data_IF_860283038687
#
_entry.id   IF_860283038687
#
_cell.length_a   1.000
_cell.length_b   1.000
_cell.length_c   1.000
_cell.angle_alpha   90.00
_cell.angle_beta   90.00
_cell.angle_gamma   90.00
#
_symmetry.space_group_name_H-M   'P 1'
#
loop_
_entity.id
_entity.type
_entity.pdbx_description
1 polymer ?
#
# COMPACT_ATOMS: atom_id res chain seq x y z
N UNK A 1 10.51 -15.27 4.55
CA UNK A 1 10.93 -13.81 3.85
C UNK A 1 12.82 -13.93 3.34
N UNK A 2 13.14 -14.27 4.59
CA UNK A 2 15.17 -14.58 4.12
C UNK A 2 15.00 -14.64 2.77
N UNK A 3 15.13 -16.08 2.18
CA UNK A 3 15.45 -16.30 0.98
C UNK A 3 14.81 -15.50 -0.02
N UNK A 4 13.83 -15.11 -0.04
CA UNK A 4 13.09 -14.12 -0.93
C UNK A 4 13.73 -12.49 -1.18
N UNK A 5 14.43 -11.64 0.01
CA UNK A 5 15.16 -10.96 -0.06
C UNK A 5 16.62 -11.21 -0.66
N UNK A 6 17.03 -12.50 -0.22
CA UNK A 6 18.71 -13.00 -0.72
C UNK A 6 18.87 -12.88 -2.61
N UNK A 7 17.20 -13.40 -3.03
CA UNK A 7 16.86 -13.76 -4.46
C UNK A 7 17.10 -12.14 -4.91
N UNK A 8 15.99 -11.78 -4.46
CA UNK A 8 15.98 -10.15 -5.00
C UNK A 8 17.17 -9.50 -5.04
N UNK A 9 18.18 -9.52 -4.14
CA UNK A 9 19.42 -8.62 -3.91
C UNK A 9 20.61 -9.71 -5.08
N UNK A 10 20.28 -10.47 -4.95
CA UNK A 10 20.95 -11.55 -5.75
C UNK A 10 20.61 -11.01 -7.98
N UNK A 11 19.63 -11.09 -7.87
CA UNK A 11 18.59 -10.88 -9.38
C UNK A 11 19.23 -8.81 -9.40
N UNK A 12 19.43 -7.86 -8.87
CA UNK A 12 19.36 -6.72 -8.45
C UNK A 12 20.92 -6.33 -8.84
N UNK A 13 22.14 -7.74 -7.85
CA UNK A 13 23.43 -7.55 -8.04
C UNK A 13 23.80 -8.02 -9.91
N UNK A 14 23.62 -8.83 -9.73
CA UNK A 14 23.67 -9.65 -11.13
C UNK A 14 23.34 -8.81 -12.22
N UNK A 15 22.36 -8.30 -12.62
CA UNK A 15 21.66 -7.45 -13.35
C UNK A 15 22.72 -5.91 -13.35
N UNK A 16 22.91 -5.71 -12.14
CA UNK A 16 23.60 -4.48 -12.52
C UNK A 16 25.21 -4.70 -12.86
N UNK A 17 25.82 -5.97 -12.94
CA UNK A 17 26.92 -6.25 -13.24
C UNK A 17 26.45 -6.43 -14.83
N UNK A 18 26.05 -7.02 -15.31
CA UNK A 18 25.54 -7.48 -16.58
C UNK A 18 25.06 -6.66 -17.50
N UNK A 19 24.24 -5.38 -17.14
CA UNK A 19 23.61 -4.44 -17.95
C UNK A 19 24.77 -3.93 -18.52
N UNK A 20 24.63 -3.47 -19.88
CA UNK A 20 25.33 -2.47 -20.71
C UNK A 20 25.21 -1.10 -20.01
N UNK A 21 26.04 -0.74 -19.51
CA UNK A 21 26.36 1.10 -18.94
C UNK A 21 26.62 2.00 -20.25
N UNK A 22 25.50 2.90 -20.59
CA UNK A 22 25.45 3.64 -21.51
C UNK A 22 25.93 4.70 -20.15
N UNK A 23 26.77 6.31 -20.96
CA UNK A 23 27.07 7.33 -20.10
C UNK A 23 25.82 7.78 -19.73
N UNK A 24 25.98 8.73 -19.06
CA UNK A 24 24.60 9.96 -18.54
C UNK A 24 25.14 10.90 -19.35
N UNK A 25 24.00 10.73 -19.85
CA UNK A 25 23.68 11.86 -20.57
C UNK A 25 21.83 12.81 -20.21
N UNK A 26 21.97 13.76 -20.62
CA UNK A 26 20.71 14.91 -20.20
C UNK A 26 19.11 14.20 -20.17
N UNK A 27 18.71 13.76 -21.75
CA UNK A 27 17.80 12.87 -21.92
C UNK A 27 17.88 11.38 -21.27
N UNK A 28 18.90 10.40 -21.17
CA UNK A 28 18.70 9.49 -20.20
C UNK A 28 17.84 9.72 -18.41
N UNK A 29 18.47 10.79 -17.96
CA UNK A 29 18.28 11.36 -16.78
C UNK A 29 17.12 11.95 -16.43
N UNK A 30 16.41 12.33 -17.34
CA UNK A 30 15.25 13.44 -17.77
C UNK A 30 13.90 12.54 -17.22
N UNK A 31 13.14 13.14 -16.81
CA UNK A 31 11.42 12.11 -16.56
C UNK A 31 10.90 12.00 -17.57
N UNK A 32 10.27 11.12 -17.90
CA UNK A 32 9.44 10.07 -19.33
C UNK A 32 8.12 11.35 -19.10
N UNK A 33 8.08 12.23 -20.51
CA UNK A 33 6.88 13.03 -20.41
C UNK A 33 6.79 13.02 -22.23
N UNK A 34 6.86 11.61 -22.74
CA UNK A 34 6.66 11.72 -24.19
C UNK A 34 7.81 12.43 -24.89
N UNK A 35 9.01 13.05 -24.73
CA UNK A 35 10.31 13.66 -25.13
C UNK A 35 10.02 15.10 -25.17
N UNK A 36 8.62 15.65 -24.31
CA UNK A 36 8.59 16.97 -23.88
C UNK A 36 9.15 17.36 -22.48
N UNK A 37 9.31 18.43 -22.62
CA UNK A 37 10.32 19.54 -21.36
C UNK A 37 9.55 19.94 -20.38
N UNK A 38 9.10 19.02 -20.20
CA UNK A 38 8.22 19.18 -18.69
C UNK A 38 9.07 18.92 -17.52
N UNK A 39 8.63 20.19 -16.49
CA UNK A 39 9.44 20.07 -15.23
C UNK A 39 9.05 18.83 -14.16
N UNK A 40 9.63 18.42 -13.64
CA UNK A 40 9.53 17.19 -12.50
C UNK A 40 9.11 17.72 -11.45
N UNK A 41 7.63 17.86 -11.82
CA UNK A 41 6.62 18.64 -10.51
C UNK A 41 6.08 17.74 -9.70
N UNK A 42 6.06 18.20 -8.02
CA UNK A 42 5.43 17.31 -7.83
C UNK A 42 3.81 17.78 -7.79
N UNK A 43 2.96 16.94 -8.38
CA UNK A 43 1.77 17.96 -8.80
C UNK A 43 0.84 16.96 -7.59
N UNK A 44 -0.22 17.97 -6.50
CA UNK A 44 -1.19 17.38 -6.14
C UNK A 44 -2.50 16.98 -6.53
N UNK A 45 -2.20 15.62 -6.33
CA UNK A 45 -3.16 14.60 -7.09
C UNK A 45 -4.58 14.72 -5.96
N UNK A 46 -5.71 14.98 -6.61
CA UNK A 46 -6.97 14.43 -5.70
C UNK A 46 -7.16 13.39 -5.14
N UNK A 47 -6.48 12.51 -4.30
CA UNK A 47 -6.52 11.15 -3.88
C UNK A 47 -7.71 11.03 -2.78
N UNK A 48 -8.52 11.78 -2.35
CA UNK A 48 -9.78 11.57 -1.80
C UNK A 48 -10.24 10.48 -2.21
N UNK A 49 -10.48 9.57 -3.12
CA UNK A 49 -11.32 7.83 -2.99
C UNK A 49 -10.57 7.29 -3.02
N UNK A 50 -9.10 7.58 -3.01
CA UNK A 50 -8.03 6.61 -2.69
C UNK A 50 -7.92 6.13 -0.98
N UNK A 51 -7.80 7.56 -0.55
CA UNK A 51 -7.83 7.61 1.24
C UNK A 51 -9.15 7.12 1.41
N UNK A 52 -10.32 6.99 1.47
CA UNK A 52 -11.54 6.13 1.68
C UNK A 52 -11.63 4.84 1.74
N UNK A 53 -10.69 4.45 0.18
CA UNK A 53 -10.86 3.19 0.33
C UNK A 53 -9.58 2.91 1.16
N UNK A 54 -8.47 2.94 1.56
CA UNK A 54 -7.35 3.15 2.61
C UNK A 54 -8.01 2.89 3.69
N UNK A 55 -9.17 3.38 4.38
CA UNK A 55 -9.65 3.64 5.72
C UNK A 55 -10.63 2.20 5.51
N UNK A 56 -11.28 2.29 4.57
CA UNK A 56 -11.87 0.72 4.58
C UNK A 56 -11.10 -0.62 4.32
N UNK A 57 -9.93 -0.31 4.21
CA UNK A 57 -9.18 -1.48 3.95
C UNK A 57 -8.47 -1.51 5.51
N UNK A 58 -7.96 -0.62 5.84
CA UNK A 58 -8.00 -0.78 7.82
C UNK A 58 -8.46 -0.91 8.54
N UNK A 59 -10.09 -0.44 8.33
CA UNK A 59 -11.00 -1.48 9.30
C UNK A 59 -10.83 -2.60 9.32
N UNK A 60 -11.14 -2.94 7.90
CA UNK A 60 -11.20 -4.75 8.34
C UNK A 60 -9.97 -5.71 8.20
N UNK A 61 -8.89 -4.81 7.72
CA UNK A 61 -7.39 -5.25 8.19
C UNK A 61 -6.94 -5.90 9.65
N UNK A 62 -7.49 -4.52 10.44
CA UNK A 62 -7.89 -4.74 11.78
C UNK A 62 -8.84 -5.92 12.30
N UNK A 63 -10.30 -5.40 12.01
CA UNK A 63 -10.75 -7.02 12.13
C UNK A 63 -10.57 -8.15 11.78
N UNK A 64 -9.86 -8.30 10.45
CA UNK A 64 -9.36 -9.77 10.16
C UNK A 64 -8.11 -10.68 10.65
N UNK A 65 -7.88 -9.18 11.16
CA UNK A 65 -6.39 -9.86 12.23
C UNK A 65 -6.53 -10.25 13.24
N UNK A 66 -7.69 -9.67 14.14
CA UNK A 66 -8.22 -9.82 15.69
C UNK A 66 -8.97 -11.55 15.33
N UNK A 67 -10.01 -11.37 14.21
CA UNK A 67 -10.66 -12.43 13.99
C UNK A 67 -9.56 -13.79 13.65
N UNK A 68 -8.53 -14.01 13.14
CA UNK A 68 -7.82 -14.64 12.45
C UNK A 68 -7.23 -15.01 13.33
N UNK A 69 -6.41 -14.35 14.73
CA UNK A 69 -5.81 -14.55 16.18
C UNK A 69 -6.82 -15.28 17.18
N UNK A 70 -7.85 -14.70 17.14
CA UNK A 70 -8.76 -15.27 18.11
C UNK A 70 -9.17 -16.90 17.92
N UNK A 71 -9.52 -17.08 16.29
CA UNK A 71 -9.89 -18.77 16.19
C UNK A 71 -8.43 -19.03 16.23
N UNK A 72 -7.46 -19.05 16.15
CA UNK A 72 -6.11 -19.15 16.89
C UNK A 72 -6.09 -19.73 17.75
N UNK A 73 -6.55 -18.88 18.47
CA UNK A 73 -6.58 -19.32 20.34
C UNK A 73 -8.01 -18.62 20.73
N UNK A 74 -8.59 -19.15 20.97
CA UNK A 74 -9.89 -19.12 21.50
C UNK A 74 -10.37 -18.39 22.62
N UNK A 75 -9.47 -17.71 23.45
CA UNK A 75 -9.51 -17.52 24.88
C UNK A 75 -10.04 -16.55 25.02
N UNK A 76 -10.21 -15.96 24.31
CA UNK A 76 -11.49 -14.70 24.55
C UNK A 76 -12.23 -14.03 23.66
N UNK A 77 -13.67 -14.36 23.46
CA UNK A 77 -14.66 -14.24 22.38
C UNK A 77 -15.44 -12.77 22.61
N UNK A 78 -14.76 -12.57 23.73
CA UNK A 78 -15.59 -10.69 23.69
C UNK A 78 -14.70 -9.85 22.84
N UNK A 79 -13.25 -10.34 22.75
CA UNK A 79 -12.48 -9.22 22.25
C UNK A 79 -13.16 -9.27 20.42
N UNK A 80 -12.83 -10.45 19.69
CA UNK A 80 -13.96 -10.34 18.36
C UNK A 80 -15.23 -9.51 18.13
N UNK A 81 -15.64 -10.02 19.34
CA UNK A 81 -17.67 -9.25 19.57
C UNK A 81 -16.94 -7.60 19.51
N UNK A 82 -16.44 -7.36 20.05
CA UNK A 82 -16.19 -5.84 20.42
C UNK A 82 -15.49 -5.17 19.38
N UNK A 83 -14.93 -5.73 18.49
CA UNK A 83 -13.92 -5.45 17.34
C UNK A 83 -14.84 -5.15 16.19
N UNK A 84 -15.73 -6.55 15.99
CA UNK A 84 -16.63 -6.39 15.05
C UNK A 84 -17.62 -5.45 14.85
N UNK A 85 -18.23 -5.53 16.14
CA UNK A 85 -19.44 -3.80 16.86
C UNK A 85 -18.42 -2.53 16.04
N UNK A 86 -17.02 -2.16 16.43
CA UNK A 86 -16.67 -0.95 16.54
C UNK A 86 -16.27 -1.07 15.12
N UNK A 87 -15.98 -2.21 14.01
CA UNK A 87 -15.84 -2.14 12.47
C UNK A 87 -17.01 -1.59 12.15
N UNK A 88 -18.69 -2.38 12.71
CA UNK A 88 -19.36 -1.99 12.00
C UNK A 88 -20.06 -0.36 11.89
N UNK A 89 -19.90 0.31 12.99
CA UNK A 89 -20.39 1.51 13.38
C UNK A 89 -19.30 2.60 12.78
N UNK A 90 -17.95 2.19 12.55
CA UNK A 90 -16.87 2.87 11.48
C UNK A 90 -17.70 3.00 10.18
N UNK A 91 -17.98 1.80 9.84
CA UNK A 91 -18.33 1.86 7.97
C UNK A 91 -19.81 2.11 8.27
N UNK A 92 -20.77 2.15 8.70
CA UNK A 92 -21.88 3.19 8.85
C UNK A 92 -21.31 4.66 8.89
N UNK A 93 -20.82 5.03 9.93
CA UNK A 93 -20.03 6.69 9.96
C UNK A 93 -19.51 6.44 8.90
N UNK A 94 -18.59 5.72 8.15
CA UNK A 94 -17.83 6.16 6.84
C UNK A 94 -19.04 6.77 5.74
N UNK A 95 -19.97 5.52 5.35
CA UNK A 95 -20.72 5.31 4.50
C UNK A 95 -21.86 6.55 4.69
N UNK A 96 -22.17 6.68 5.51
CA UNK A 96 -22.98 8.40 5.99
C UNK A 96 -22.57 9.60 5.93
N UNK A 97 -21.24 9.75 6.28
CA UNK A 97 -20.91 11.34 5.99
C UNK A 97 -20.10 11.22 4.83
N UNK A 98 -19.41 10.32 4.01
CA UNK A 98 -19.18 10.37 2.35
C UNK A 98 -19.44 10.47 1.69
N UNK A 99 -21.06 10.30 1.71
CA UNK A 99 -21.89 10.14 0.51
C UNK A 99 -22.47 12.09 0.14
N UNK A 100 -22.26 12.92 1.15
CA UNK A 100 -22.30 14.43 0.93
C UNK A 100 -20.91 15.24 -0.13
#
# INVERSE_FOLDING_TARGET
MGLAIVVAFFIMGVGKEISAKSPDSEGKLAPYACGEPVPATKVRMNVENFFIYAVYFMIFDVLGFVLATTIAQPVNLLLPLFYAGTSLVSNVILTANWRQ
#
